data_IF_708450536641
#
_entry.id   IF_708450536641
#
_cell.length_a   1.000
_cell.length_b   1.000
_cell.length_c   1.000
_cell.angle_alpha   90.00
_cell.angle_beta   90.00
_cell.angle_gamma   90.00
#
_symmetry.space_group_name_H-M   'P 1'
#
loop_
_entity.id
_entity.type
_entity.pdbx_description
1 polymer ?
#
# COMPACT_ATOMS: atom_id res chain seq x y z
N UNK A 1 0.51 32.98 36.52
CA UNK A 1 0.22 33.25 35.24
C UNK A 1 0.05 32.08 34.27
N UNK A 2 -0.84 31.56 34.14
CA UNK A 2 -1.20 29.91 33.52
C UNK A 2 -0.93 30.40 31.92
N UNK A 3 0.76 29.96 31.67
CA UNK A 3 1.42 29.67 29.83
C UNK A 3 0.11 29.19 28.92
N UNK A 4 -0.77 29.84 27.96
CA UNK A 4 -1.73 29.98 27.16
C UNK A 4 -1.00 28.92 26.17
N UNK A 5 -1.13 28.03 26.22
CA UNK A 5 -0.32 26.81 24.98
C UNK A 5 -0.81 27.58 23.77
N UNK A 6 -0.03 27.57 22.19
CA UNK A 6 -0.34 28.42 21.15
C UNK A 6 -1.53 27.79 20.42
N UNK A 7 -2.52 28.25 20.52
CA UNK A 7 -3.37 27.62 19.63
C UNK A 7 -3.26 26.99 18.07
N UNK A 8 -4.20 25.94 18.17
CA UNK A 8 -3.72 25.25 16.85
C UNK A 8 -3.41 25.57 15.50
N UNK A 9 -1.97 25.68 14.96
CA UNK A 9 -1.31 25.80 13.69
C UNK A 9 -2.01 24.36 13.11
N UNK A 10 -3.34 24.57 12.26
CA UNK A 10 -3.32 23.84 11.19
C UNK A 10 -2.42 23.03 10.39
N UNK A 11 -2.33 21.99 11.13
CA UNK A 11 -0.61 20.78 10.71
C UNK A 11 -1.13 20.83 9.45
N UNK A 12 -0.52 20.50 7.83
CA UNK A 12 -0.95 20.36 7.22
C UNK A 12 -0.99 19.05 6.78
N UNK A 13 -2.28 18.43 6.63
CA UNK A 13 -3.29 17.01 6.47
C UNK A 13 -2.41 16.73 5.44
N UNK A 14 -2.43 15.38 4.88
CA UNK A 14 -1.60 15.10 3.34
C UNK A 14 -2.33 13.42 3.79
N UNK A 15 -3.09 13.59 2.62
CA UNK A 15 -4.11 12.18 2.14
C UNK A 15 -3.78 11.67 1.56
N UNK A 16 -3.03 10.32 1.86
CA UNK A 16 -2.79 8.69 0.98
C UNK A 16 -4.04 8.33 0.54
N UNK A 17 -3.65 7.84 -0.53
CA UNK A 17 -4.89 6.73 -0.81
C UNK A 17 -4.19 5.72 -1.65
N UNK A 18 -4.38 4.72 -1.20
CA UNK A 18 -3.74 3.26 -1.32
C UNK A 18 -4.70 2.33 -2.31
N UNK A 19 -4.54 2.06 -3.56
CA UNK A 19 -5.35 1.42 -4.50
C UNK A 19 -4.44 -0.12 -4.73
N UNK A 20 -5.35 -1.11 -4.73
CA UNK A 20 -4.75 -2.31 -5.22
C UNK A 20 -5.57 -3.39 -5.43
N UNK A 21 -5.43 -4.28 -6.22
CA UNK A 21 -6.42 -5.73 -6.29
C UNK A 21 -6.07 -6.58 -5.40
N UNK A 22 -6.71 -7.30 -4.79
CA UNK A 22 -6.97 -8.49 -3.36
C UNK A 22 -5.65 -9.43 -3.29
N UNK A 23 -4.84 -9.49 -4.41
CA UNK A 23 -3.88 -10.83 -4.52
C UNK A 23 -2.79 -9.82 -4.07
N UNK A 24 -2.34 -8.54 -3.27
CA UNK A 24 -1.23 -8.25 -2.73
C UNK A 24 -1.87 -7.74 -1.62
N UNK A 25 -2.27 -8.45 -0.63
CA UNK A 25 -2.88 -8.19 1.05
C UNK A 25 -1.84 -8.11 1.54
N UNK A 26 -0.35 -8.99 1.17
CA UNK A 26 1.14 -9.08 2.00
C UNK A 26 1.89 -7.43 2.32
N UNK A 27 1.45 -6.79 0.93
CA UNK A 27 2.05 -5.82 0.44
C UNK A 27 1.37 -4.30 1.04
N UNK A 28 0.18 -4.86 1.14
CA UNK A 28 -1.23 -3.72 1.40
C UNK A 28 -0.70 -3.56 2.96
N UNK A 29 -0.89 -4.65 3.68
CA UNK A 29 -0.34 -4.44 5.39
C UNK A 29 1.00 -4.09 5.06
N UNK A 30 1.95 -4.09 5.01
CA UNK A 30 3.16 -3.44 4.67
C UNK A 30 3.31 -1.88 4.36
N UNK A 31 2.31 -1.65 3.50
CA UNK A 31 1.54 0.12 2.92
C UNK A 31 1.68 0.80 4.01
N UNK A 32 0.49 0.28 4.78
CA UNK A 32 -0.03 0.40 6.02
C UNK A 32 0.75 1.25 7.42
N UNK A 33 1.92 0.09 7.65
CA UNK A 33 3.24 -0.27 8.49
C UNK A 33 4.05 0.99 8.48
N UNK A 34 4.31 1.03 7.19
CA UNK A 34 4.83 2.24 6.04
C UNK A 34 4.45 3.52 6.63
N UNK A 35 2.98 3.81 6.34
CA UNK A 35 2.35 4.99 6.20
C UNK A 35 2.11 5.14 7.77
N UNK A 36 1.83 4.51 8.85
CA UNK A 36 1.62 4.37 10.41
C UNK A 36 3.24 5.07 10.79
N UNK A 37 4.21 4.82 10.87
CA UNK A 37 5.57 4.65 10.55
C UNK A 37 6.14 6.21 10.36
N UNK A 38 5.42 6.68 9.12
CA UNK A 38 5.85 8.27 8.40
C UNK A 38 4.73 9.24 9.14
N UNK A 39 3.17 8.58 9.14
CA UNK A 39 2.92 9.99 10.24
C UNK A 39 3.12 10.24 11.90
N UNK A 40 3.83 8.79 12.58
CA UNK A 40 4.31 9.37 13.81
C UNK A 40 5.70 10.47 13.48
N UNK A 41 6.32 9.77 12.50
CA UNK A 41 8.15 10.47 11.98
C UNK A 41 7.28 12.08 11.57
N UNK A 42 6.06 12.39 11.13
CA UNK A 42 5.82 13.70 10.39
C UNK A 42 5.22 14.21 11.29
N UNK A 43 4.93 13.90 12.15
CA UNK A 43 3.80 14.27 13.35
C UNK A 43 3.77 15.86 13.52
N UNK A 44 4.66 15.92 14.34
CA UNK A 44 5.40 17.46 14.01
C UNK A 44 5.33 18.47 13.74
N UNK A 45 5.15 18.00 11.97
CA UNK A 45 5.04 19.29 11.40
C UNK A 45 3.72 18.84 9.89
N UNK A 46 3.32 17.72 10.21
CA UNK A 46 1.93 17.20 9.39
C UNK A 46 1.65 16.42 10.05
N UNK A 47 0.13 16.45 9.24
CA UNK A 47 -1.07 14.94 9.67
C UNK A 47 -0.70 14.35 7.89
N UNK A 48 -0.31 12.76 8.25
CA UNK A 48 -0.40 11.82 7.29
C UNK A 48 -1.74 10.86 7.80
N UNK A 49 -2.48 10.74 6.66
CA UNK A 49 -4.13 10.45 7.00
C UNK A 49 -3.66 8.99 5.79
N UNK A 50 -3.75 8.02 5.73
CA UNK A 50 -3.82 6.86 4.82
C UNK A 50 -5.45 6.46 4.88
N UNK A 51 -5.68 5.78 3.74
CA UNK A 51 -7.04 5.96 3.26
C UNK A 51 -6.88 4.44 2.80
N UNK A 52 -7.40 3.61 3.15
CA UNK A 52 -7.90 2.05 2.83
C UNK A 52 -8.78 1.57 3.19
N UNK A 53 -9.53 1.28 1.81
CA UNK A 53 -11.43 1.20 1.62
C UNK A 53 -11.44 -0.11 2.90
N UNK A 54 -10.61 -1.12 3.05
CA UNK A 54 -11.27 -2.18 3.76
C UNK A 54 -11.73 -2.16 5.22
N UNK A 55 -11.59 -0.82 5.68
CA UNK A 55 -12.35 -0.18 7.00
C UNK A 55 -13.28 0.21 7.29
N UNK A 56 -14.06 0.55 6.02
CA UNK A 56 -15.03 0.95 6.02
C UNK A 56 -16.23 0.02 6.04
N UNK A 57 -17.17 0.42 6.86
CA UNK A 57 -18.40 -0.64 7.37
C UNK A 57 -19.69 -0.21 5.62
N UNK A 58 -19.34 -1.70 5.58
CA UNK A 58 -20.45 -2.01 4.25
C UNK A 58 -21.59 -1.75 4.61
N UNK A 59 -22.45 -0.85 3.59
CA UNK A 59 -24.07 -0.92 3.21
C UNK A 59 -24.47 -1.80 2.36
N UNK A 60 -25.51 -2.77 2.76
CA UNK A 60 -26.13 -3.42 1.55
C UNK A 60 -26.49 -2.56 0.42
N UNK A 61 -26.79 -1.35 0.93
CA UNK A 61 -27.61 -0.59 0.20
C UNK A 61 -26.95 0.03 -1.22
N UNK A 62 -26.17 0.18 -1.27
CA UNK A 62 -25.12 0.40 -2.41
C UNK A 62 -24.38 -0.22 -3.31
N UNK A 63 -23.57 -0.09 -4.05
CA UNK A 63 -22.80 -1.26 -4.71
C UNK A 63 -20.83 -0.62 -4.04
N UNK A 64 -20.60 -1.54 -3.42
CA UNK A 64 -19.22 -0.53 -2.07
C UNK A 64 -18.50 0.24 -2.97
N UNK A 65 -18.05 -0.16 -4.25
CA UNK A 65 -17.14 1.25 -4.83
C UNK A 65 -17.83 2.55 -5.06
N UNK A 66 -18.95 2.72 -4.88
CA UNK A 66 -19.88 3.93 -5.24
C UNK A 66 -20.49 4.22 -3.96
N UNK A 67 -19.77 4.10 -2.84
CA UNK A 67 -20.07 4.33 -1.82
C UNK A 67 -18.65 4.85 -0.77
N UNK A 68 -17.41 4.33 -1.55
CA UNK A 68 -16.21 4.76 -1.05
C UNK A 68 -15.91 6.06 -2.41
N UNK A 69 -16.05 6.12 -3.37
CA UNK A 69 -15.68 7.19 -4.27
C UNK A 69 -17.00 8.05 -3.54
N UNK A 70 -17.79 8.27 -2.83
CA UNK A 70 -18.52 9.46 -2.00
C UNK A 70 -17.33 10.11 -1.13
N UNK A 71 -16.71 9.08 -0.22
CA UNK A 71 -16.26 9.62 0.66
C UNK A 71 -15.02 10.07 0.18
N UNK A 72 -13.88 9.56 0.13
CA UNK A 72 -12.44 10.30 -0.93
C UNK A 72 -12.67 9.33 -2.06
N UNK A 73 -12.20 10.84 -3.08
CA UNK A 73 -11.58 10.84 -4.40
C UNK A 73 -10.08 10.41 -4.95
N UNK A 74 -9.40 9.67 -5.31
CA UNK A 74 -7.90 9.15 -5.88
C UNK A 74 -7.50 10.50 -6.21
N UNK A 75 -8.43 11.61 -7.42
CA UNK A 75 -8.29 12.82 -7.96
C UNK A 75 -7.89 14.08 -6.54
N UNK A 76 -8.51 13.71 -5.59
CA UNK A 76 -8.54 14.76 -4.36
C UNK A 76 -7.72 14.89 -3.66
N UNK A 77 -6.70 13.35 -3.60
CA UNK A 77 -5.84 13.27 -2.80
C UNK A 77 -4.35 13.58 -3.00
N UNK A 78 -3.27 13.97 -2.16
CA UNK A 78 -1.86 14.28 -2.54
C UNK A 78 -1.18 13.15 -2.70
N UNK A 79 -1.52 11.75 -2.40
CA UNK A 79 -0.29 11.11 -2.97
C UNK A 79 -1.22 9.72 -3.24
N UNK A 80 -1.35 9.15 -4.28
CA UNK A 80 -1.80 7.41 -4.61
C UNK A 80 -0.74 6.68 -4.65
N UNK A 81 -0.93 5.69 -3.82
CA UNK A 81 0.04 4.07 -4.25
C UNK A 81 -1.14 3.46 -4.80
N UNK A 82 -0.36 2.90 -5.89
CA UNK A 82 -0.68 1.71 -6.81
C UNK A 82 -0.03 0.55 -7.04
N UNK A 83 -0.85 -0.55 -6.19
CA UNK A 83 0.13 -1.98 -5.78
C UNK A 83 -0.37 -2.72 -7.17
N UNK A 84 0.40 -3.03 -7.70
CA UNK A 84 0.07 -4.71 -8.63
C UNK A 84 1.01 -5.48 -8.98
N UNK A 85 0.17 -6.69 -9.13
CA UNK A 85 0.79 -7.88 -9.31
C UNK A 85 0.20 -8.90 -10.27
N UNK A 86 -0.32 -10.12 -10.12
CA UNK A 86 -1.04 -10.52 -11.38
C UNK A 86 -2.20 -10.55 -11.78
N UNK A 87 -3.21 -9.66 -11.04
CA UNK A 87 -4.62 -9.08 -11.59
C UNK A 87 -5.06 -8.10 -11.41
N UNK A 88 -5.90 -7.37 -12.47
CA UNK A 88 -6.23 -5.56 -12.47
C UNK A 88 -7.44 -5.71 -11.49
N UNK A 89 -8.25 -6.89 -11.04
CA UNK A 89 -9.08 -6.90 -10.49
C UNK A 89 -10.70 -6.95 -11.22
N UNK A 90 -11.88 -7.01 -10.39
CA UNK A 90 -13.27 -7.15 -10.75
C UNK A 90 -13.95 -5.57 -11.65
N UNK A 91 -14.46 -6.00 -12.78
CA UNK A 91 -15.62 -5.35 -13.50
C UNK A 91 -16.41 -4.38 -12.70
N UNK A 92 -16.42 -2.91 -12.99
CA UNK A 92 -17.21 -2.29 -11.90
C UNK A 92 -18.55 -2.05 -13.03
N UNK A 93 -19.57 -1.76 -12.17
CA UNK A 93 -21.03 -1.70 -12.46
C UNK A 93 -21.17 0.06 -13.51
N UNK A 94 -22.24 -0.66 -14.18
CA UNK A 94 -21.98 0.55 -15.58
C UNK A 94 -22.18 2.05 -15.28
N UNK A 95 -22.54 2.62 -13.82
CA UNK A 95 -22.53 3.97 -13.55
C UNK A 95 -21.23 3.60 -13.40
N UNK A 96 -20.81 3.56 -13.29
CA UNK A 96 -18.78 4.41 -13.52
C UNK A 96 -18.21 4.08 -14.79
N UNK A 97 -18.90 4.08 -15.45
CA UNK A 97 -18.48 4.40 -16.79
C UNK A 97 -17.51 5.64 -16.75
N UNK A 98 -16.33 4.99 -17.74
CA UNK A 98 -15.67 6.28 -18.62
C UNK A 98 -16.89 8.03 -18.99
N UNK A 99 -16.27 8.89 -19.09
CA UNK A 99 -17.05 9.70 -19.78
C UNK A 99 -17.39 9.77 -21.58
N UNK A 100 -16.85 8.86 -22.00
CA UNK A 100 -17.46 8.54 -23.14
C UNK A 100 -18.31 7.26 -23.55
N UNK A 101 -18.63 6.35 -22.49
CA UNK A 101 -19.52 5.85 -22.23
C UNK A 101 -18.87 4.02 -21.88
N UNK A 102 -17.13 4.03 -22.30
CA UNK A 102 -16.70 2.86 -22.30
C UNK A 102 -16.45 2.35 -20.60
N UNK A 103 -16.79 0.96 -20.46
CA UNK A 103 -16.85 0.35 -19.16
C UNK A 103 -14.82 0.66 -18.50
N UNK A 104 -14.60 0.67 -17.74
CA UNK A 104 -13.73 0.19 -16.52
C UNK A 104 -13.75 -1.51 -16.54
N UNK A 105 -12.49 -1.81 -16.67
CA UNK A 105 -12.10 -3.65 -16.20
C UNK A 105 -11.98 -3.82 -14.87
N UNK A 106 -11.50 -2.63 -13.91
CA UNK A 106 -11.51 -3.23 -12.27
C UNK A 106 -11.70 -1.21 -11.62
N UNK A 107 -12.01 -1.53 -10.22
CA UNK A 107 -11.61 -0.54 -9.31
C UNK A 107 -10.66 -0.13 -9.14
N UNK A 108 -9.03 -1.19 -9.35
CA UNK A 108 -7.83 -0.46 -9.68
C UNK A 108 -7.62 0.23 -11.03
N UNK A 109 -8.63 -0.16 -12.14
CA UNK A 109 -8.38 0.90 -13.23
C UNK A 109 -8.21 2.37 -13.16
N UNK A 110 -10.04 2.36 -12.47
CA UNK A 110 -10.64 3.55 -11.94
C UNK A 110 -10.18 4.65 -11.31
N UNK A 111 -9.52 3.72 -10.54
CA UNK A 111 -8.61 4.22 -8.98
C UNK A 111 -7.45 5.23 -9.87
N UNK A 112 -6.67 4.90 -10.72
CA UNK A 112 -5.13 5.03 -11.66
C UNK A 112 -5.92 6.07 -12.60
N UNK A 113 -6.74 5.92 -13.30
CA UNK A 113 -7.42 7.01 -14.10
C UNK A 113 -8.06 8.24 -13.74
N UNK A 114 -8.57 8.28 -12.32
CA UNK A 114 -9.17 9.36 -11.50
C UNK A 114 -8.02 9.93 -10.92
N UNK A 115 -6.79 9.35 -10.84
CA UNK A 115 -6.08 9.95 -10.28
C UNK A 115 -4.80 10.39 -10.86
N UNK A 116 -4.91 10.14 -12.41
CA UNK A 116 -4.10 10.49 -13.10
C UNK A 116 -4.79 11.57 -13.78
N UNK A 117 -5.56 11.83 -13.84
CA UNK A 117 -6.79 12.78 -14.59
C UNK A 117 -6.35 14.10 -13.74
N UNK A 118 -6.62 13.47 -11.83
CA UNK A 118 -6.27 14.65 -11.31
C UNK A 118 -5.14 15.39 -11.32
N UNK A 119 -3.58 14.73 -11.67
CA UNK A 119 -2.59 15.01 -11.85
C UNK A 119 -2.45 15.75 -13.13
N UNK A 120 -3.24 15.70 -14.43
CA UNK A 120 -2.92 16.21 -15.58
C UNK A 120 -3.87 17.36 -14.85
N UNK A 121 -4.73 17.51 -14.65
CA UNK A 121 -5.73 18.91 -14.79
C UNK A 121 -4.79 19.71 -13.26
N UNK A 122 -4.61 19.45 -12.33
CA UNK A 122 -4.44 20.01 -11.05
C UNK A 122 -3.07 19.69 -10.65
N UNK A 123 -2.11 18.73 -10.92
CA UNK A 123 -0.97 18.66 -10.23
C UNK A 123 -0.43 17.49 -9.34
N UNK A 124 -1.82 17.29 -8.57
CA UNK A 124 -2.52 16.27 -7.69
C UNK A 124 -3.05 15.23 -7.96
N UNK A 125 -3.10 13.77 -7.58
CA UNK A 125 -1.97 13.38 -6.81
C UNK A 125 -0.66 13.23 -7.08
N UNK A 126 0.52 12.97 -6.77
CA UNK A 126 1.34 11.80 -6.59
C UNK A 126 1.17 10.87 -6.76
N UNK A 127 1.49 10.05 -8.31
CA UNK A 127 1.06 8.91 -8.59
C UNK A 127 2.42 8.16 -8.65
N UNK A 128 2.39 7.22 -7.43
CA UNK A 128 3.25 6.23 -7.50
C UNK A 128 2.73 4.92 -7.60
N UNK A 129 3.34 4.21 -8.53
CA UNK A 129 3.26 2.80 -8.93
C UNK A 129 4.01 1.41 -8.57
N UNK A 130 3.58 0.59 -8.01
CA UNK A 130 4.23 -0.64 -7.62
C UNK A 130 4.09 -1.46 -8.58
N UNK A 131 5.20 -2.68 -9.41
CA UNK A 131 4.27 -3.92 -9.72
C UNK A 131 5.18 -5.28 -9.01
N UNK A 132 4.75 -6.07 -8.60
CA UNK A 132 5.56 -7.04 -8.12
C UNK A 132 5.72 -7.86 -9.43
N UNK A 133 7.44 -8.53 -8.92
CA UNK A 133 7.91 -9.45 -10.23
C UNK A 133 7.65 -10.70 -10.09
N UNK A 134 7.37 -11.22 -8.94
CA UNK A 134 7.68 -12.71 -8.74
C UNK A 134 6.75 -13.14 -9.45
N UNK A 135 6.83 -14.86 -9.70
CA UNK A 135 5.77 -15.15 -10.32
C UNK A 135 4.07 -15.56 -9.69
N UNK A 136 3.21 -15.38 -9.81
CA UNK A 136 2.09 -15.70 -9.06
C UNK A 136 2.22 -17.10 -9.62
N UNK A 137 1.43 -17.94 -8.44
CA UNK A 137 1.27 -19.37 -7.88
C UNK A 137 -0.48 -19.36 -8.06
N UNK A 138 -0.07 -20.19 -9.76
CA UNK A 138 -1.82 -20.64 -9.75
C UNK A 138 -2.12 -22.22 -9.34
N UNK A 139 -3.59 -22.25 -8.67
CA UNK A 139 -3.66 -23.91 -8.94
C UNK A 139 -4.29 -24.19 -10.42
N UNK A 140 -3.58 -25.33 -11.27
CA UNK A 140 -3.96 -26.22 -11.68
C UNK A 140 -5.34 -27.24 -11.45
N UNK A 141 -5.07 -27.35 -10.45
CA UNK A 141 -6.30 -28.48 -10.13
C UNK A 141 -7.70 -28.17 -10.80
N UNK A 142 -7.87 -26.89 -10.77
CA UNK A 142 -8.94 -26.03 -11.24
C UNK A 142 -9.01 -25.25 -12.33
N UNK A 143 -9.58 -25.79 -13.40
CA UNK A 143 -9.82 -24.89 -14.34
C UNK A 143 -9.80 -24.13 -14.76
N UNK A 144 -10.80 -23.83 -14.23
CA UNK A 144 -11.78 -22.52 -14.07
C UNK A 144 -10.98 -21.67 -13.58
N UNK A 145 -10.50 -21.72 -12.51
CA UNK A 145 -9.31 -20.76 -11.43
C UNK A 145 -8.44 -20.29 -11.93
N UNK A 146 -7.72 -21.64 -13.02
CA UNK A 146 -6.54 -21.34 -14.15
C UNK A 146 -6.66 -20.09 -15.16
N UNK A 147 -8.13 -20.20 -15.84
CA UNK A 147 -8.58 -19.26 -16.57
C UNK A 147 -8.59 -18.20 -16.14
N UNK A 148 -9.20 -18.01 -14.91
CA UNK A 148 -9.39 -16.38 -14.22
C UNK A 148 -8.67 -16.27 -14.02
N UNK A 149 -7.55 -16.51 -13.62
CA UNK A 149 -6.19 -16.23 -13.45
C UNK A 149 -5.18 -15.92 -14.81
N UNK A 150 -5.73 -16.61 -15.82
CA UNK A 150 -4.89 -16.03 -17.11
C UNK A 150 -5.81 -14.81 -17.33
N UNK A 151 -6.82 -14.52 -17.99
CA UNK A 151 -7.84 -13.33 -17.89
C UNK A 151 -7.51 -12.56 -16.77
N UNK A 152 -7.39 -12.68 -15.86
CA UNK A 152 -6.93 -11.06 -15.06
C UNK A 152 -5.87 -10.57 -15.44
N UNK A 153 -4.78 -11.67 -15.62
CA UNK A 153 -3.17 -11.26 -16.13
C UNK A 153 -3.44 -10.79 -17.30
N UNK A 154 -4.08 -11.27 -18.30
CA UNK A 154 -4.34 -10.23 -19.39
C UNK A 154 -4.47 -9.02 -19.08
N UNK A 155 -5.62 -8.58 -18.39
CA UNK A 155 -6.40 -7.46 -18.19
C UNK A 155 -5.22 -6.49 -17.66
N UNK A 156 -4.42 -6.97 -16.98
CA UNK A 156 -3.03 -6.40 -16.28
C UNK A 156 -2.14 -5.71 -17.16
N UNK A 157 -1.81 -7.10 -18.00
CA UNK A 157 -0.89 -6.69 -18.96
C UNK A 157 -1.36 -5.67 -20.13
N UNK A 158 -2.59 -5.79 -20.64
CA UNK A 158 -3.08 -4.74 -21.14
C UNK A 158 -3.40 -3.20 -20.62
N UNK A 159 -3.36 -3.23 -19.38
CA UNK A 159 -3.20 -1.81 -18.77
C UNK A 159 -2.23 -1.22 -18.54
N UNK A 160 -1.34 -2.60 -17.69
CA UNK A 160 0.37 -1.89 -18.22
C UNK A 160 0.44 -1.42 -19.44
N UNK A 161 0.49 -1.79 -20.42
CA UNK A 161 0.93 -1.57 -22.14
C UNK A 161 -0.07 0.01 -22.50
N UNK A 162 -0.82 -0.18 -22.33
CA UNK A 162 -1.93 1.31 -22.19
C UNK A 162 -1.53 2.43 -21.47
N UNK A 163 -0.94 2.72 -20.61
CA UNK A 163 -0.81 3.38 -19.70
C UNK A 163 0.59 3.75 -19.38
N UNK A 164 1.91 2.43 -19.72
CA UNK A 164 3.43 2.94 -18.97
C UNK A 164 3.97 2.82 -20.53
N UNK A 165 3.44 2.08 -22.04
CA UNK A 165 4.22 2.29 -23.13
C UNK A 165 3.37 2.76 -24.10
N UNK A 166 3.97 3.28 -25.01
CA UNK A 166 4.05 4.09 -26.25
C UNK A 166 3.80 3.15 -27.28
N UNK A 167 3.23 3.64 -28.03
CA UNK A 167 3.28 2.68 -29.97
C UNK A 167 4.43 1.95 -30.19
N UNK A 168 5.50 2.66 -30.01
CA UNK A 168 6.52 2.19 -30.27
C UNK A 168 7.51 1.24 -29.62
N UNK A 169 6.36 1.09 -27.91
CA UNK A 169 7.40 0.36 -27.05
C UNK A 169 8.13 0.89 -26.08
N UNK A 170 8.32 2.29 -26.18
CA UNK A 170 9.28 2.73 -24.96
C UNK A 170 8.43 2.92 -23.83
N UNK A 171 9.20 3.37 -22.75
CA UNK A 171 7.93 3.70 -21.90
C UNK A 171 7.91 5.26 -21.79
N UNK A 172 6.36 5.39 -21.98
CA UNK A 172 6.03 6.76 -21.77
C UNK A 172 5.55 6.94 -19.96
N UNK A 173 6.07 5.88 -18.93
CA UNK A 173 5.38 6.33 -17.97
C UNK A 173 5.79 5.28 -16.70
N UNK A 174 7.03 5.51 -15.79
CA UNK A 174 7.28 4.92 -15.18
C UNK A 174 6.81 4.17 -13.78
N UNK A 175 6.68 2.84 -13.56
CA UNK A 175 6.44 1.88 -12.54
C UNK A 175 7.68 1.32 -11.46
N UNK A 176 7.72 0.98 -10.18
CA UNK A 176 8.88 0.60 -10.03
C UNK A 176 8.25 -1.33 -9.59
N UNK A 177 9.31 -1.59 -9.85
CA UNK A 177 9.61 -3.17 -9.52
C UNK A 177 9.95 -3.39 -8.58
N UNK A 178 9.30 -4.59 -8.04
CA UNK A 178 9.88 -5.09 -6.64
C UNK A 178 9.40 -6.64 -6.59
N UNK A 179 10.49 -7.49 -6.16
CA UNK A 179 10.77 -8.90 -6.23
C UNK A 179 9.99 -9.50 -4.66
N UNK A 180 10.27 -8.56 -3.79
CA UNK A 180 9.81 -9.29 -2.64
C UNK A 180 9.38 -8.70 -1.53
N UNK A 181 8.30 -8.61 -0.37
CA UNK A 181 7.84 -8.11 0.92
C UNK A 181 9.22 -6.78 1.71
N UNK A 182 10.52 -7.06 1.51
CA UNK A 182 11.22 -6.89 2.08
C UNK A 182 11.70 -5.37 1.38
N UNK A 183 11.59 -5.73 -0.24
CA UNK A 183 11.88 -4.50 -1.25
C UNK A 183 11.25 -3.77 -1.81
N UNK A 184 9.95 -4.48 -1.38
CA UNK A 184 9.20 -3.44 -1.36
C UNK A 184 8.99 -2.41 -0.05
N UNK A 185 8.66 -3.01 1.06
CA UNK A 185 8.72 -1.92 2.29
C UNK A 185 9.58 -0.83 2.21
N UNK A 186 10.75 -1.31 1.69
CA UNK A 186 12.16 -0.33 2.07
C UNK A 186 11.97 0.78 0.79
N UNK A 187 11.28 0.46 -0.68
CA UNK A 187 11.42 1.54 -1.51
C UNK A 187 10.04 2.15 -1.10
N UNK A 188 9.32 1.57 -1.27
CA UNK A 188 7.89 2.46 -0.33
C UNK A 188 7.95 3.40 0.60
N UNK A 189 8.63 3.56 1.70
CA UNK A 189 9.13 3.92 2.85
C UNK A 189 10.61 5.27 1.91
N UNK A 190 11.26 5.33 1.21
CA UNK A 190 11.97 5.60 0.89
C UNK A 190 11.44 6.64 0.10
N UNK A 191 10.41 6.15 -1.21
CA UNK A 191 9.70 7.37 -1.75
C UNK A 191 8.87 7.75 -0.98
N UNK A 192 7.99 7.66 -0.24
CA UNK A 192 7.33 8.32 0.57
C UNK A 192 7.66 9.59 1.37
N UNK A 193 8.75 9.45 2.26
CA UNK A 193 9.51 10.14 2.87
C UNK A 193 10.02 11.36 1.73
N UNK A 194 10.65 11.02 0.63
CA UNK A 194 11.39 12.14 -0.19
C UNK A 194 10.19 12.79 -0.56
N UNK A 195 9.00 11.91 -1.23
CA UNK A 195 7.66 12.84 -1.70
C UNK A 195 6.77 13.85 -0.68
N UNK A 196 6.66 13.42 0.80
CA UNK A 196 6.53 13.70 1.99
C UNK A 196 7.03 15.10 1.95
N UNK A 197 8.94 15.16 1.94
CA UNK A 197 9.15 16.43 2.34
C UNK A 197 9.13 17.23 1.16
N UNK A 198 9.30 16.81 -0.17
CA UNK A 198 9.06 17.49 -1.15
C UNK A 198 8.38 18.71 -1.24
N UNK A 199 6.82 17.98 -0.83
CA UNK A 199 5.27 18.97 -0.68
C UNK A 199 5.74 19.92 0.75
N UNK A 200 6.02 19.34 1.88
CA UNK A 200 6.41 20.20 2.78
C UNK A 200 7.14 21.68 2.43
N UNK A 201 8.48 20.91 2.34
CA UNK A 201 9.12 22.16 1.58
C UNK A 201 8.47 23.31 0.74
N UNK A 202 7.49 22.89 -0.52
CA UNK A 202 6.70 23.76 -1.50
C UNK A 202 6.22 24.47 -0.21
N UNK A 203 5.47 24.00 0.75
CA UNK A 203 4.82 24.92 1.40
C UNK A 203 5.32 25.80 2.47
N UNK A 204 6.94 26.15 2.56
CA UNK A 204 7.61 26.56 3.15
C UNK A 204 8.01 25.41 4.52
N UNK A 205 7.64 24.24 4.67
CA UNK A 205 7.82 23.67 5.94
C UNK A 205 9.20 23.33 5.88
N UNK A 206 10.16 23.88 6.22
CA UNK A 206 11.60 22.87 5.89
C UNK A 206 12.56 22.58 7.15
N UNK A 207 11.43 22.68 8.26
CA UNK A 207 12.03 21.45 9.50
C UNK A 207 11.72 19.80 9.17
N UNK A 208 11.23 19.04 8.23
CA UNK A 208 11.32 18.13 7.82
C UNK A 208 12.90 17.73 7.69
N UNK A 209 13.61 18.55 7.50
CA UNK A 209 15.21 17.80 7.48
C UNK A 209 15.88 17.11 8.81
N UNK A 210 15.44 16.86 9.95
CA UNK A 210 16.04 16.31 10.77
C UNK A 210 15.12 15.30 11.26
N UNK A 211 13.61 14.80 10.62
CA UNK A 211 13.24 13.79 11.71
C UNK A 211 13.10 12.52 11.07
N UNK A 212 14.95 12.01 10.34
CA UNK A 212 15.21 10.60 10.79
C UNK A 212 15.62 10.38 12.02
N UNK A 213 16.09 11.00 12.77
CA UNK A 213 16.16 11.20 14.16
C UNK A 213 15.41 10.89 15.10
N UNK A 214 13.93 11.79 14.57
CA UNK A 214 12.97 11.87 15.26
C UNK A 214 11.70 10.85 15.17
N UNK A 215 12.35 9.22 15.20
CA UNK A 215 11.45 8.63 14.76
C UNK A 215 11.19 7.91 16.32
N UNK A 216 9.48 8.62 16.79
CA UNK A 216 8.98 7.96 18.17
C UNK A 216 9.75 6.66 18.48
N UNK A 217 9.57 6.10 19.18
CA UNK A 217 9.84 4.30 19.63
C UNK A 217 8.98 3.86 19.64
N UNK A 218 8.49 2.35 18.42
CA UNK A 218 7.36 2.10 17.89
C UNK A 218 6.87 0.88 19.66
N UNK A 219 7.69 1.00 20.54
CA UNK A 219 7.57 0.45 21.89
C UNK A 219 7.71 1.60 22.96
N UNK A 220 6.24 2.30 23.49
CA UNK A 220 6.77 2.81 24.94
C UNK A 220 6.13 2.41 25.97
N UNK A 221 5.66 0.93 26.11
CA UNK A 221 5.26 0.67 27.43
C UNK A 221 6.01 -0.21 28.39
N UNK A 222 7.69 0.56 28.53
CA UNK A 222 8.49 0.68 29.38
C UNK A 222 9.59 -0.39 28.74
N UNK A 223 10.28 -1.36 29.44
CA UNK A 223 11.81 -2.04 28.90
C UNK A 223 11.50 -2.89 27.56
N UNK A 224 11.53 -2.92 26.98
CA UNK A 224 11.64 -4.22 25.95
C UNK A 224 12.23 -5.20 26.17
N UNK A 225 13.25 -5.32 27.08
CA UNK A 225 13.92 -6.67 27.47
C UNK A 225 12.92 -6.75 28.71
N UNK A 226 12.20 -8.27 28.55
CA UNK A 226 11.42 -9.05 29.90
C UNK A 226 12.19 -10.15 30.15
N UNK A 227 13.22 -10.07 29.96
CA UNK A 227 14.54 -11.31 31.13
C UNK A 227 13.67 -12.79 29.98
N UNK A 228 13.47 -13.20 30.97
CA UNK A 228 13.10 -14.82 30.93
C UNK A 228 11.39 -14.80 30.69
N UNK A 229 10.57 -13.72 30.74
CA UNK A 229 9.15 -13.98 30.60
C UNK A 229 9.27 -14.07 28.73
N UNK A 230 8.01 -14.62 28.33
CA UNK A 230 7.66 -15.16 26.89
C UNK A 230 7.24 -14.18 26.53
N UNK A 231 7.68 -13.18 25.16
CA UNK A 231 6.91 -12.24 24.52
C UNK A 231 5.57 -12.91 23.89
N UNK A 232 4.46 -11.80 24.12
CA UNK A 232 3.30 -11.94 24.09
C UNK A 232 2.87 -11.11 22.35
N UNK A 233 1.80 -11.39 22.16
CA UNK A 233 0.83 -10.38 20.84
C UNK A 233 1.05 -8.41 21.17
N UNK A 234 0.49 -8.53 21.85
CA UNK A 234 1.01 -7.12 22.47
C UNK A 234 2.26 -6.65 22.09
N UNK A 235 3.44 -7.27 22.48
CA UNK A 235 4.82 -6.97 22.10
C UNK A 235 5.39 -6.96 20.74
N UNK A 236 4.47 -7.27 20.01
CA UNK A 236 4.82 -7.59 18.65
C UNK A 236 6.00 -6.17 18.27
N UNK A 237 5.21 -5.08 18.32
CA UNK A 237 6.14 -3.59 18.24
C UNK A 237 7.54 -3.69 18.59
N UNK A 238 8.47 -4.74 19.70
CA UNK A 238 9.51 -4.27 19.74
C UNK A 238 10.49 -5.22 18.72
N UNK A 239 9.82 -6.33 18.06
CA UNK A 239 10.39 -7.05 16.75
C UNK A 239 9.88 -6.51 15.71
N UNK A 240 11.39 -5.54 14.95
CA UNK A 240 11.38 -5.13 13.86
C UNK A 240 12.13 -5.68 12.44
N UNK A 241 12.67 -5.12 11.57
CA UNK A 241 13.05 -5.80 11.00
C UNK A 241 13.17 -7.17 10.16
N UNK A 242 11.93 -7.58 9.80
CA UNK A 242 11.79 -8.83 9.65
C UNK A 242 10.91 -9.48 8.37
N UNK A 243 10.49 -8.06 7.85
CA UNK A 243 9.67 -8.62 6.49
C UNK A 243 10.21 -9.76 5.95
N UNK A 244 11.76 -9.58 5.53
CA UNK A 244 11.91 -10.37 4.19
C UNK A 244 11.90 -12.23 4.94
N UNK A 245 12.01 -11.99 6.53
CA UNK A 245 11.96 -13.55 6.59
C UNK A 245 10.57 -14.05 6.92
N UNK A 246 9.64 -13.11 7.56
CA UNK A 246 8.46 -13.49 7.58
C UNK A 246 7.60 -13.83 5.59
N UNK A 247 7.85 -12.68 4.86
CA UNK A 247 7.83 -13.00 3.47
C UNK A 247 8.34 -14.66 2.85
N UNK A 248 9.26 -14.60 3.11
CA UNK A 248 9.86 -15.89 2.89
C UNK A 248 9.36 -17.34 3.66
N UNK A 249 8.54 -17.01 4.70
CA UNK A 249 7.84 -17.77 5.19
C UNK A 249 6.60 -18.14 4.77
N UNK A 250 5.54 -16.85 4.62
CA UNK A 250 4.34 -16.91 3.99
C UNK A 250 4.78 -17.57 2.47
N UNK A 251 5.47 -17.33 1.89
CA UNK A 251 5.79 -18.18 0.47
C UNK A 251 5.92 -19.39 0.21
N UNK A 252 7.11 -19.33 1.07
CA UNK A 252 6.80 -20.98 1.20
C UNK A 252 5.73 -22.20 1.84
N UNK A 253 4.66 -21.58 3.01
CA UNK A 253 3.80 -22.21 3.00
C UNK A 253 2.43 -21.78 1.91
N UNK A 254 2.68 -21.01 1.32
CA UNK A 254 1.62 -20.89 -0.05
C UNK A 254 2.04 -21.91 -0.56
N UNK A 255 3.51 -22.40 -1.25
CA UNK A 255 3.47 -23.38 -2.28
C UNK A 255 3.73 -24.64 -1.34
N UNK A 256 3.80 -24.44 -0.34
CA UNK A 256 3.52 -26.08 0.47
C UNK A 256 1.85 -26.61 0.48
N UNK A 257 1.01 -25.18 0.90
CA UNK A 257 -0.16 -25.86 0.56
C UNK A 257 -1.07 -25.81 -1.29
N UNK A 258 -0.42 -25.11 -2.02
CA UNK A 258 -0.71 -26.07 -3.42
C UNK A 258 -0.05 -27.08 -3.71
N UNK A 259 0.62 -27.30 -3.16
CA UNK A 259 1.26 -29.37 -3.21
C UNK A 259 0.50 -30.09 -2.28
N UNK A 260 -0.35 -29.49 -1.55
CA UNK A 260 -1.96 -30.40 -0.48
C UNK A 260 -0.77 -30.53 0.78
N UNK A 261 0.44 -30.04 1.14
CA UNK A 261 1.50 -30.11 2.20
C UNK A 261 0.99 -28.27 3.03
N UNK A 262 0.28 -27.95 3.75
CA UNK A 262 0.02 -27.24 3.90
C UNK A 262 0.47 -26.99 5.81
N UNK A 263 1.79 -27.48 5.84
CA UNK A 263 2.68 -27.45 6.85
C UNK A 263 4.23 -26.31 6.10
N UNK A 264 4.32 -26.11 7.72
CA UNK A 264 6.16 -25.05 7.53
C UNK A 264 6.52 -25.57 8.95
N UNK A 265 7.95 -25.52 9.33
CA UNK A 265 8.47 -25.74 10.61
C UNK A 265 9.46 -24.63 10.88
N UNK A 266 8.80 -24.05 11.67
CA UNK A 266 10.35 -22.96 11.77
C UNK A 266 11.16 -22.99 12.84
N UNK A 267 11.72 -23.30 13.01
CA UNK A 267 13.29 -23.87 13.82
C UNK A 267 14.34 -22.50 14.41
N UNK A 268 14.60 -22.34 16.08
CA UNK A 268 15.20 -21.43 16.12
C UNK A 268 15.70 -21.54 17.68
N UNK A 269 16.58 -20.71 18.14
CA UNK A 269 16.93 -20.58 19.23
C UNK A 269 15.90 -20.39 20.04
N UNK A 270 15.84 -20.36 21.27
CA UNK A 270 14.82 -19.38 22.46
C UNK A 270 15.03 -17.88 22.32
N UNK A 271 13.88 -17.59 22.39
CA UNK A 271 14.12 -15.84 22.37
C UNK A 271 14.65 -14.90 21.16
N UNK A 272 14.64 -15.76 19.84
CA UNK A 272 14.88 -15.04 18.86
C UNK A 272 13.82 -14.76 18.01
N UNK A 273 12.57 -14.79 18.77
CA UNK A 273 11.03 -14.10 17.99
C UNK A 273 10.75 -15.03 16.95
N UNK A 274 10.23 -16.47 17.08
CA UNK A 274 10.00 -17.40 16.39
C UNK A 274 7.92 -17.29 16.25
N UNK A 275 7.47 -16.64 17.52
CA UNK A 275 6.07 -16.88 18.02
C UNK A 275 6.12 -15.91 18.04
#
# INVERSE_FOLDING_TARGET
>A
MPETAPESSHRQCLRVFVSSPGDVAEERLIAKRVLERLADAFAPVAKIEPFFWEHEPLLASDTFQAEILRRVRPRETDIVICILWSRLGTRLPQQFNRPDGTPYQSGTEFEFEDALEGRRQRGIPDLLVYRKTAEPLVSLKDTQVARQALQQKELLDDFVKRFFYGEDGTLTASFQPFENAADFETRLEEHLRKLIKERLAKLGIDDAGDLRNNIPPTWTEGNPFRGLQAFEFQHHAIFFGRTRAIGEVLDRLKRQSADGRAFLLVLGASGCGKS
#
